data_IF_536531202620
#
_entry.id   IF_536531202620
#
_cell.length_a   1.000
_cell.length_b   1.000
_cell.length_c   1.000
_cell.angle_alpha   90.00
_cell.angle_beta   90.00
_cell.angle_gamma   90.00
#
_symmetry.space_group_name_H-M   'P 1'
#
loop_
_entity.id
_entity.type
_entity.pdbx_description
1 polymer ?
#
# COMPACT_ATOMS: atom_id res chain seq x y z
N UNK A 1 12.13 -25.29 -18.21
CA UNK A 1 10.99 -24.19 -17.61
C UNK A 1 11.64 -23.03 -16.38
N UNK A 2 11.77 -23.95 -15.14
CA UNK A 2 12.58 -23.19 -14.10
C UNK A 2 13.33 -22.40 -14.16
N UNK A 3 14.55 -22.42 -15.10
CA UNK A 3 15.38 -21.54 -15.02
C UNK A 3 15.07 -20.29 -16.01
N UNK A 4 14.39 -20.42 -17.47
CA UNK A 4 14.45 -19.35 -17.81
C UNK A 4 13.15 -18.26 -16.42
N UNK A 5 12.62 -19.15 -15.73
CA UNK A 5 11.58 -18.63 -14.39
C UNK A 5 12.11 -17.83 -13.95
N UNK A 6 13.24 -18.17 -13.30
CA UNK A 6 14.26 -18.09 -12.13
C UNK A 6 14.94 -16.30 -12.83
N UNK A 7 15.15 -16.59 -14.08
CA UNK A 7 16.09 -15.58 -14.68
C UNK A 7 15.16 -14.39 -15.32
N UNK A 8 13.64 -14.28 -15.78
CA UNK A 8 13.22 -13.68 -15.48
C UNK A 8 12.25 -12.77 -14.01
N UNK A 9 12.18 -13.25 -13.09
CA UNK A 9 12.10 -13.13 -11.50
C UNK A 9 13.42 -11.92 -11.50
N UNK A 10 14.29 -12.70 -12.00
CA UNK A 10 15.89 -12.09 -11.71
C UNK A 10 16.06 -10.45 -11.84
N UNK A 11 15.95 -10.61 -13.47
CA UNK A 11 15.94 -8.97 -13.95
C UNK A 11 14.82 -8.40 -13.66
N UNK A 12 13.69 -8.98 -13.43
CA UNK A 12 12.54 -7.71 -12.77
C UNK A 12 12.73 -7.47 -11.81
N UNK A 13 13.30 -7.99 -10.71
CA UNK A 13 14.13 -8.02 -9.69
C UNK A 13 15.37 -6.43 -9.73
N UNK A 14 16.28 -6.97 -10.51
CA UNK A 14 17.12 -6.34 -10.71
C UNK A 14 16.70 -4.57 -11.53
N UNK A 15 15.89 -4.73 -12.38
CA UNK A 15 14.82 -3.54 -12.89
C UNK A 15 13.84 -2.67 -11.84
N UNK A 16 13.51 -3.27 -10.92
CA UNK A 16 13.33 -2.34 -9.52
C UNK A 16 13.97 -2.06 -8.97
N UNK A 17 15.33 -3.03 -8.02
CA UNK A 17 16.47 -2.03 -7.47
C UNK A 17 17.42 -1.65 -8.14
N UNK A 18 17.71 -1.33 -9.00
CA UNK A 18 18.55 -0.23 -9.72
C UNK A 18 18.06 1.53 -9.61
N UNK A 19 16.83 1.44 -9.86
CA UNK A 19 16.15 3.02 -9.73
C UNK A 19 16.11 3.42 -8.51
N UNK A 20 16.34 2.16 -7.26
CA UNK A 20 15.50 2.57 -6.04
C UNK A 20 17.54 2.64 -5.44
N UNK A 21 18.52 2.63 -6.13
CA UNK A 21 19.74 3.45 -5.82
C UNK A 21 19.98 4.76 -5.42
N UNK A 22 18.82 5.50 -6.75
CA UNK A 22 18.65 7.24 -6.62
C UNK A 22 18.41 7.11 -5.28
N UNK A 23 19.01 8.22 -4.08
CA UNK A 23 18.54 8.42 -2.68
C UNK A 23 17.73 9.08 -2.80
N UNK A 24 16.56 8.78 -2.08
CA UNK A 24 15.51 9.84 -1.94
C UNK A 24 15.82 10.89 -1.07
N UNK A 25 17.26 11.17 -0.41
CA UNK A 25 17.15 12.26 0.39
C UNK A 25 17.73 13.34 -0.41
N UNK A 26 18.18 13.14 -1.96
CA UNK A 26 18.78 14.15 -3.08
C UNK A 26 17.05 14.83 -3.40
N UNK A 27 17.76 16.36 -3.01
CA UNK A 27 16.09 16.99 -3.82
C UNK A 27 16.93 16.88 -5.13
N UNK A 28 15.78 17.67 -6.05
CA UNK A 28 16.40 18.03 -7.32
C UNK A 28 16.72 19.18 -7.33
N UNK A 29 18.21 19.57 -7.73
CA UNK A 29 18.87 20.85 -7.59
C UNK A 29 18.02 21.72 -9.01
N UNK A 30 17.95 21.13 -9.81
CA UNK A 30 17.22 21.57 -11.14
C UNK A 30 16.31 21.48 -11.46
N UNK A 31 15.75 22.66 -12.42
CA UNK A 31 14.26 22.54 -12.92
C UNK A 31 14.07 21.62 -13.27
N UNK A 32 15.02 20.66 -14.28
CA UNK A 32 15.13 20.10 -15.47
C UNK A 32 15.18 18.31 -14.29
N UNK A 33 15.43 18.19 -13.29
CA UNK A 33 15.58 16.97 -12.54
C UNK A 33 14.11 16.78 -11.67
N UNK A 34 13.20 17.82 -11.47
CA UNK A 34 11.73 18.01 -10.60
C UNK A 34 10.97 17.20 -11.92
N UNK A 35 11.14 17.70 -12.85
CA UNK A 35 10.44 16.91 -14.01
C UNK A 35 10.82 15.27 -14.12
N UNK A 36 11.93 14.97 -14.22
CA UNK A 36 12.83 13.71 -14.05
C UNK A 36 12.13 12.86 -13.02
N UNK A 37 12.04 13.46 -11.37
CA UNK A 37 11.35 13.06 -10.23
C UNK A 37 9.52 12.66 -10.50
N UNK A 38 9.08 13.87 -11.44
CA UNK A 38 7.73 13.73 -10.96
C UNK A 38 7.63 12.57 -11.94
N UNK A 39 8.13 12.47 -13.36
CA UNK A 39 8.16 11.57 -14.36
C UNK A 39 8.30 9.73 -13.48
N UNK A 40 9.31 9.85 -12.75
CA UNK A 40 9.72 8.88 -12.10
C UNK A 40 8.67 8.22 -11.10
N UNK A 41 8.16 9.28 -10.31
CA UNK A 41 7.20 8.79 -9.01
C UNK A 41 5.77 8.49 -9.88
N UNK A 42 5.00 9.42 -11.46
CA UNK A 42 3.98 8.40 -11.59
C UNK A 42 4.39 7.47 -12.65
N UNK A 43 5.08 6.84 -12.90
CA UNK A 43 5.52 5.82 -13.46
C UNK A 43 5.58 4.80 -12.95
N UNK A 44 6.25 4.75 -11.07
CA UNK A 44 6.53 4.09 -10.02
C UNK A 44 4.99 3.38 -9.61
N UNK A 45 3.99 5.08 -9.48
CA UNK A 45 3.09 4.84 -9.03
C UNK A 45 1.97 3.64 -9.72
N UNK A 46 1.86 4.08 -11.65
CA UNK A 46 1.14 3.20 -11.61
C UNK A 46 2.12 1.88 -12.01
N UNK A 47 3.05 1.19 -12.18
CA UNK A 47 3.55 0.31 -12.43
C UNK A 47 2.78 -0.93 -10.77
N UNK A 48 3.04 0.22 -9.73
CA UNK A 48 2.21 -0.59 -8.27
C UNK A 48 0.97 -0.75 -8.83
N UNK A 49 0.71 0.41 -8.83
CA UNK A 49 -1.18 -0.08 -8.77
C UNK A 49 -1.74 -1.13 -10.29
N UNK A 50 -0.98 -0.96 -11.00
CA UNK A 50 -1.06 -1.77 -12.42
C UNK A 50 -0.76 -3.18 -11.41
N UNK A 51 0.25 -3.79 -11.25
CA UNK A 51 0.46 -5.06 -9.98
C UNK A 51 -0.88 -5.23 -9.10
N UNK A 52 -0.92 -4.36 -7.99
CA UNK A 52 -1.83 -4.40 -7.40
C UNK A 52 -3.20 -4.83 -7.82
N UNK A 53 -3.71 -4.01 -9.05
CA UNK A 53 -5.18 -4.16 -9.49
C UNK A 53 -5.08 -5.35 -10.36
N UNK A 54 -3.81 -6.17 -10.70
CA UNK A 54 -3.44 -7.61 -10.95
C UNK A 54 -4.29 -8.92 -9.84
N UNK A 55 -3.45 -7.92 -9.05
CA UNK A 55 -3.56 -8.98 -7.43
C UNK A 55 -4.88 -9.34 -7.13
N UNK A 56 -5.93 -7.95 -7.18
CA UNK A 56 -6.97 -7.51 -6.25
C UNK A 56 -7.78 -8.55 -7.08
N UNK A 57 -7.68 -8.22 -8.86
CA UNK A 57 -8.44 -9.35 -9.90
C UNK A 57 -8.41 -10.44 -9.45
N UNK A 58 -6.95 -11.27 -9.28
CA UNK A 58 -6.80 -12.44 -9.18
C UNK A 58 -7.45 -13.26 -7.91
N UNK A 59 -7.14 -12.13 -6.66
CA UNK A 59 -7.91 -12.52 -5.46
C UNK A 59 -9.26 -12.66 -5.14
N UNK A 60 -10.23 -11.86 -5.92
CA UNK A 60 -11.33 -11.78 -6.04
C UNK A 60 -11.85 -12.80 -6.82
N UNK A 61 -11.61 -13.65 -8.03
CA UNK A 61 -11.79 -14.07 -8.63
C UNK A 61 -11.43 -15.45 -7.76
N UNK A 62 -10.57 -15.88 -6.56
CA UNK A 62 -10.40 -16.85 -5.99
C UNK A 62 -11.74 -16.69 -4.79
N UNK A 63 -12.02 -16.20 -4.78
CA UNK A 63 -13.40 -15.81 -3.91
C UNK A 63 -12.26 -15.19 -2.11
N UNK A 64 -11.29 -14.67 -2.35
CA UNK A 64 -10.71 -14.42 -0.84
C UNK A 64 -11.51 -13.15 -0.47
N UNK A 65 -12.59 -12.58 -0.73
CA UNK A 65 -13.35 -11.22 -0.69
C UNK A 65 -14.83 -11.79 -0.19
N UNK A 66 -15.04 -12.70 -0.27
CA UNK A 66 -16.93 -13.45 -0.06
C UNK A 66 -16.87 -13.09 1.72
N UNK A 67 -15.82 -13.19 2.61
CA UNK A 67 -15.99 -13.00 3.80
C UNK A 67 -15.69 -11.62 4.55
N UNK A 68 -15.80 -10.21 3.72
CA UNK A 68 -14.72 -9.53 4.31
C UNK A 68 -15.76 -8.59 5.35
N UNK A 69 -17.39 -9.28 5.48
CA UNK A 69 -17.82 -8.59 6.54
C UNK A 69 -17.35 -9.17 8.15
N UNK A 70 -17.08 -10.69 8.06
CA UNK A 70 -16.52 -11.18 9.17
C UNK A 70 -15.05 -10.43 9.48
N UNK A 71 -14.15 -10.30 8.72
CA UNK A 71 -12.62 -9.55 8.89
C UNK A 71 -12.98 -8.34 9.66
N UNK A 72 -13.89 -7.37 9.24
CA UNK A 72 -14.51 -6.42 9.20
C UNK A 72 -14.76 -5.78 10.76
N UNK A 73 -15.09 -7.33 11.16
CA UNK A 73 -15.97 -7.33 12.81
C UNK A 73 -14.97 -7.72 13.59
N UNK A 74 -12.93 -8.16 12.75
CA UNK A 74 -12.11 -8.26 13.75
C UNK A 74 -11.88 -6.84 14.53
N UNK A 75 -11.36 -5.91 13.97
CA UNK A 75 -11.46 -4.36 14.82
C UNK A 75 -12.58 -3.53 15.42
N UNK A 76 -13.76 -4.22 15.12
CA UNK A 76 -14.96 -3.64 16.33
C UNK A 76 -14.44 -4.38 17.74
N UNK A 77 -14.22 -5.60 17.98
CA UNK A 77 -13.56 -6.72 18.70
C UNK A 77 -12.19 -5.99 19.60
N UNK A 78 -12.03 -5.04 19.17
CA UNK A 78 -10.97 -4.47 20.45
C UNK A 78 -11.17 -3.60 20.84
N UNK A 79 -11.49 -3.59 22.03
CA UNK A 79 -11.44 -2.96 23.18
C UNK A 79 -10.38 -2.05 23.57
N UNK A 80 -9.96 -1.05 22.91
CA UNK A 80 -9.07 -0.23 22.86
C UNK A 80 -9.79 0.82 24.69
N UNK A 81 -9.00 0.81 25.26
CA UNK A 81 -9.10 2.00 26.23
C UNK A 81 -9.17 3.54 25.32
N UNK A 82 -10.37 4.10 25.76
CA UNK A 82 -11.01 5.24 24.96
C UNK A 82 -10.05 6.27 25.33
N UNK A 83 -8.99 6.71 24.88
CA UNK A 83 -7.67 7.91 25.00
C UNK A 83 -8.17 9.31 24.07
N UNK A 84 -9.40 9.24 23.79
CA UNK A 84 -10.16 10.71 22.67
C UNK A 84 -11.23 10.63 23.35
N UNK A 85 -12.37 10.07 23.86
CA UNK A 85 -13.58 10.70 24.65
C UNK A 85 -12.58 11.29 26.06
N UNK A 86 -12.96 12.82 25.97
CA UNK A 86 -12.77 13.45 27.41
C UNK A 86 -13.79 12.82 28.63
N UNK A 87 -13.74 12.90 30.06
CA UNK A 87 -14.25 12.30 31.04
C UNK A 87 -15.82 13.08 31.28
N UNK A 88 -16.26 14.33 30.77
CA UNK A 88 -16.92 14.93 30.67
C UNK A 88 -18.49 14.90 29.51
N UNK A 89 -18.02 13.89 28.85
CA UNK A 89 -18.87 13.83 27.46
C UNK A 89 -19.16 12.06 27.77
N UNK A 90 -18.75 11.37 29.00
CA UNK A 90 -19.09 10.26 29.30
C UNK A 90 -20.88 10.59 30.23
N UNK A 91 -20.62 11.59 31.05
CA UNK A 91 -21.62 12.28 31.51
C UNK A 91 -22.73 12.25 31.02
N UNK A 92 -22.50 12.62 29.86
CA UNK A 92 -24.19 13.09 29.30
C UNK A 92 -24.53 11.68 28.21
N UNK A 93 -23.90 10.71 28.33
CA UNK A 93 -24.63 9.58 27.48
C UNK A 93 -25.14 8.62 28.39
N UNK A 94 -25.36 8.86 29.80
CA UNK A 94 -26.02 8.03 30.69
C UNK A 94 -27.72 8.45 30.45
N UNK A 95 -28.24 8.22 29.57
CA UNK A 95 -29.72 8.55 29.31
C UNK A 95 -30.19 7.53 30.06
N UNK A 96 -31.03 8.17 31.28
CA UNK A 96 -31.97 7.55 31.97
C UNK A 96 -33.51 7.23 31.71
#
# INVERSE_FOLDING_TARGET
MRRRLLTVVVVALAALVVPASALPHDQPETQQSRWVMADWMLDTFFVFAGIAAIAFIAMWKTGHFQELDKVAEIPLYIEEEDYYTPEWALDEEEWE
#
